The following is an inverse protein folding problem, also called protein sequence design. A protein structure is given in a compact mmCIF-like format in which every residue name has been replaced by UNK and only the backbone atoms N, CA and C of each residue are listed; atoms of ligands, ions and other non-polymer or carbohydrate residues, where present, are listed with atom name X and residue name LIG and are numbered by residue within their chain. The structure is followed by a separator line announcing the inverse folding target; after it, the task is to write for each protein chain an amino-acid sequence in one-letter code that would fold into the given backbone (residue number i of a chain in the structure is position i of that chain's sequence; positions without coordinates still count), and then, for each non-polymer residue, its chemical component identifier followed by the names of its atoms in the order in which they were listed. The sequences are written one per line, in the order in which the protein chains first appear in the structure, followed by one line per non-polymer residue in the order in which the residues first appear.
data_IF_237801744003
#
_entry.id   IF_237801744003
#
_cell.length_a   1.000
_cell.length_b   1.000
_cell.length_c   1.000
_cell.angle_alpha   90.00
_cell.angle_beta   90.00
_cell.angle_gamma   90.00
#
_symmetry.space_group_name_H-M   'P 1'
#
loop_
_entity.id
_entity.type
_entity.pdbx_description
1 polymer ?
#
# COMPACT_ATOMS: atom_id res chain seq x y z
N UNK A 1 14.29 15.68 -14.76
CA UNK A 1 12.88 15.03 -14.27
C UNK A 1 12.49 14.27 -14.92
N UNK A 2 13.05 12.87 -15.13
CA UNK A 2 12.66 11.58 -15.80
C UNK A 2 10.88 11.14 -15.56
N UNK A 3 10.36 11.73 -17.15
CA UNK A 3 9.06 11.63 -17.26
C UNK A 3 8.26 9.59 -17.37
N UNK A 4 9.59 9.05 -17.49
CA UNK A 4 9.25 7.60 -17.90
C UNK A 4 9.55 6.79 -16.16
N UNK A 5 8.39 6.41 -15.54
CA UNK A 5 8.69 5.51 -14.89
C UNK A 5 9.87 4.33 -15.32
N UNK A 6 10.35 3.97 -14.13
CA UNK A 6 11.05 2.37 -13.93
C UNK A 6 11.05 1.39 -14.00
N UNK A 7 9.69 1.04 -14.04
CA UNK A 7 8.80 -0.05 -14.30
C UNK A 7 8.14 -0.19 -15.36
N UNK A 8 8.45 0.26 -16.78
CA UNK A 8 8.09 0.25 -17.90
C UNK A 8 6.55 0.76 -18.29
N UNK A 9 5.90 0.18 -19.55
CA UNK A 9 4.79 1.16 -20.07
C UNK A 9 3.60 -0.04 -19.51
N UNK A 10 2.87 0.46 -18.22
CA UNK A 10 1.62 -0.55 -17.77
C UNK A 10 0.74 0.40 -18.36
N UNK A 11 -0.59 -0.50 -18.50
CA UNK A 11 -1.62 -0.07 -17.71
C UNK A 11 -2.05 1.23 -16.94
N UNK A 12 -1.65 1.06 -15.91
CA UNK A 12 -1.37 1.63 -14.99
C UNK A 12 -0.84 3.50 -14.79
N UNK A 13 0.02 3.39 -15.84
CA UNK A 13 0.96 4.59 -16.39
C UNK A 13 -0.02 5.20 -17.04
N UNK A 14 -0.91 4.52 -18.23
CA UNK A 14 -1.53 5.32 -19.01
C UNK A 14 -2.91 5.76 -18.18
N UNK A 15 -3.35 5.15 -17.36
CA UNK A 15 -4.37 5.37 -16.52
C UNK A 15 -4.12 6.66 -15.84
N UNK A 16 -2.65 6.46 -14.91
CA UNK A 16 -2.37 7.46 -14.37
C UNK A 16 -2.03 9.26 -15.37
N UNK A 17 -1.31 8.92 -15.93
CA UNK A 17 -1.02 9.92 -17.30
C UNK A 17 -2.43 10.70 -17.52
N UNK A 18 -3.69 9.68 -17.80
CA UNK A 18 -5.03 10.55 -18.48
C UNK A 18 -5.52 11.12 -17.06
N UNK A 19 -5.33 10.74 -15.72
CA UNK A 19 -5.85 10.90 -14.04
C UNK A 19 -4.95 12.22 -14.15
N UNK A 20 -3.87 12.85 -14.54
CA UNK A 20 -3.18 13.59 -13.89
C UNK A 20 -3.32 14.58 -15.22
N UNK A 21 -3.57 14.66 -16.52
CA UNK A 21 -3.82 15.28 -17.81
C UNK A 21 -5.34 15.47 -17.76
N UNK A 22 -5.95 14.92 -18.87
CA UNK A 22 -6.80 14.91 -19.71
C UNK A 22 -8.20 14.99 -18.41
N UNK A 23 -8.15 14.68 -17.48
CA UNK A 23 -9.19 14.10 -16.44
C UNK A 23 -8.98 15.20 -15.38
N UNK A 24 -8.21 15.76 -15.22
CA UNK A 24 -7.62 16.94 -14.63
C UNK A 24 -8.99 17.38 -13.93
N UNK A 25 -9.48 17.82 -12.64
CA UNK A 25 -10.39 18.98 -12.80
C UNK A 25 -9.94 20.33 -12.21
N UNK A 26 -8.72 20.38 -12.53
CA UNK A 26 -7.97 21.96 -12.75
C UNK A 26 -8.18 22.86 -14.15
N UNK A 27 -8.30 21.55 -15.16
CA UNK A 27 -8.16 21.83 -16.32
C UNK A 27 -9.33 21.64 -17.32
N UNK A 28 -9.72 20.93 -17.16
CA UNK A 28 -11.47 20.26 -17.37
C UNK A 28 -12.99 21.50 -16.88
N UNK A 29 -12.46 21.77 -15.80
CA UNK A 29 -13.83 22.79 -15.09
C UNK A 29 -13.39 24.09 -15.85
N UNK A 30 -12.43 24.74 -15.67
CA UNK A 30 -12.09 25.96 -16.35
C UNK A 30 -12.43 25.79 -17.99
N UNK A 31 -12.02 24.71 -18.72
CA UNK A 31 -12.51 24.46 -20.05
C UNK A 31 -13.79 24.42 -19.96
N UNK A 32 -14.64 23.85 -19.30
CA UNK A 32 -15.88 23.84 -19.22
C UNK A 32 -17.09 25.16 -19.42
N UNK A 33 -16.07 25.77 -18.37
CA UNK A 33 -16.83 27.45 -17.87
C UNK A 33 -16.32 28.07 -18.78
N UNK A 34 -15.55 28.17 -19.72
CA UNK A 34 -15.00 28.83 -20.46
C UNK A 34 -15.93 28.68 -21.77
N UNK A 35 -16.34 27.30 -22.35
CA UNK A 35 -17.16 27.15 -22.87
C UNK A 35 -19.08 27.94 -22.73
N UNK A 36 -19.15 28.40 -21.65
CA UNK A 36 -20.44 29.12 -21.32
C UNK A 36 -20.24 30.50 -21.46
N UNK A 37 -19.01 31.02 -21.27
CA UNK A 37 -18.78 32.87 -20.81
C UNK A 37 -17.78 33.35 -21.45
N UNK A 38 -17.10 33.03 -22.80
CA UNK A 38 -16.64 33.96 -23.53
C UNK A 38 -17.01 34.50 -24.79
N UNK A 39 -17.75 35.63 -24.44
CA UNK A 39 -18.54 36.40 -25.27
C UNK A 39 -16.73 37.10 -25.95
N UNK A 40 -16.22 36.39 -27.17
CA UNK A 40 -15.30 37.43 -27.37
C UNK A 40 -15.46 38.32 -27.92
N UNK A 41 -15.08 39.54 -27.86
CA UNK A 41 -15.86 40.82 -28.92
C UNK A 41 -15.09 40.31 -30.41
N UNK A 42 -16.03 40.29 -31.42
CA UNK A 42 -15.94 40.11 -32.91
C UNK A 42 -14.88 40.91 -33.23
N UNK A 43 -13.94 41.61 -33.01
CA UNK A 43 -12.74 42.68 -33.52
C UNK A 43 -11.60 41.59 -34.19
N UNK A 44 -11.95 40.19 -34.20
CA UNK A 44 -10.73 39.85 -34.94
C UNK A 44 -11.26 38.85 -36.20
N UNK A 45 -12.89 39.01 -36.39
CA UNK A 45 -13.85 38.60 -37.34
C UNK A 45 -13.55 36.56 -38.06
N UNK A 46 -13.46 35.97 -36.66
CA UNK A 46 -13.81 34.59 -36.68
C UNK A 46 -15.05 34.16 -35.58
N UNK A 47 -15.97 33.86 -35.81
CA UNK A 47 -16.71 33.74 -35.25
C UNK A 47 -16.73 32.41 -34.65
N UNK A 48 -16.31 32.07 -33.36
CA UNK A 48 -15.64 31.10 -32.78
C UNK A 48 -17.25 30.08 -31.74
N UNK A 49 -18.42 30.79 -32.38
CA UNK A 49 -19.57 30.54 -30.71
C UNK A 49 -20.29 28.97 -31.38
N UNK A 50 -20.24 28.81 -32.80
CA UNK A 50 -20.86 27.51 -33.16
C UNK A 50 -19.94 26.73 -33.05
N UNK A 51 -18.40 26.24 -33.05
CA UNK A 51 -17.45 25.02 -32.49
C UNK A 51 -17.46 25.18 -30.97
N UNK A 52 -18.00 26.30 -30.22
CA UNK A 52 -17.80 26.45 -29.42
C UNK A 52 -19.54 25.59 -28.30
N UNK A 53 -20.22 26.07 -28.92
CA UNK A 53 -21.42 25.34 -28.52
C UNK A 53 -21.45 23.74 -28.59
N UNK A 54 -21.39 23.10 -30.09
CA UNK A 54 -21.07 22.15 -30.42
C UNK A 54 -20.31 21.17 -29.30
N UNK A 55 -19.08 21.84 -29.05
CA UNK A 55 -18.36 21.47 -27.66
C UNK A 55 -18.61 21.13 -26.88
N UNK A 56 -19.51 22.25 -26.07
CA UNK A 56 -20.22 22.31 -24.71
C UNK A 56 -20.37 21.14 -24.21
N UNK A 57 -21.59 20.03 -24.60
CA UNK A 57 -21.56 18.45 -24.26
C UNK A 57 -21.18 17.78 -23.48
N UNK A 58 -19.54 17.95 -24.32
CA UNK A 58 -18.36 17.07 -24.45
C UNK A 58 -17.59 17.55 -23.30
N UNK A 59 -17.49 18.72 -23.39
CA UNK A 59 -16.78 19.52 -22.05
C UNK A 59 -17.13 19.83 -20.81
N UNK A 60 -18.50 19.58 -20.31
CA UNK A 60 -19.71 19.54 -19.70
C UNK A 60 -19.29 18.07 -18.97
N UNK A 61 -19.65 17.18 -19.80
CA UNK A 61 -19.31 15.57 -19.70
C UNK A 61 -17.74 15.06 -18.99
N UNK A 62 -16.82 16.11 -19.77
CA UNK A 62 -15.61 15.95 -19.40
C UNK A 62 -15.34 15.91 -18.08
N UNK A 63 -15.78 17.31 -17.66
CA UNK A 63 -16.24 18.05 -16.42
C UNK A 63 -15.91 17.23 -15.07
N UNK A 64 -17.63 16.96 -15.40
CA UNK A 64 -18.29 15.80 -15.00
C UNK A 64 -17.92 14.81 -13.82
N UNK A 65 -17.36 14.13 -15.20
CA UNK A 65 -16.34 12.52 -15.21
C UNK A 65 -15.27 13.10 -14.42
N UNK A 66 -14.33 14.16 -14.40
CA UNK A 66 -13.25 14.49 -13.77
C UNK A 66 -13.81 14.71 -12.25
N UNK A 67 -14.52 15.57 -12.34
CA UNK A 67 -15.16 15.79 -10.93
C UNK A 67 -15.77 14.82 -9.93
N UNK A 68 -16.16 13.79 -10.63
CA UNK A 68 -16.74 13.00 -9.90
C UNK A 68 -15.60 11.57 -9.79
N UNK A 69 -14.69 11.71 -10.27
CA UNK A 69 -13.35 10.86 -10.23
C UNK A 69 -12.36 11.67 -8.88
N UNK A 70 -12.38 12.59 -8.99
CA UNK A 70 -11.57 13.68 -8.32
C UNK A 70 -12.58 13.22 -6.81
N UNK A 71 -13.78 13.49 -6.46
CA UNK A 71 -14.18 13.41 -5.71
C UNK A 71 -14.30 11.87 -4.77
N UNK A 72 -14.14 10.54 -5.99
CA UNK A 72 -14.22 9.64 -5.38
C UNK A 72 -12.72 9.16 -5.01
N UNK A 73 -11.82 10.00 -5.39
CA UNK A 73 -9.78 10.22 -4.84
C UNK A 73 -9.95 10.43 -3.28
N UNK A 74 -10.97 11.43 -3.59
CA UNK A 74 -10.93 12.60 -2.24
C UNK A 74 -11.79 12.14 -1.00
N UNK A 75 -12.67 11.27 -1.35
CA UNK A 75 -13.43 10.61 -0.16
C UNK A 75 -12.86 9.23 -0.15
N UNK A 76 -12.34 8.42 -0.92
CA UNK A 76 -11.13 7.32 -0.87
C UNK A 76 -9.74 7.70 -0.03
N UNK A 77 -9.15 9.02 0.09
CA UNK A 77 -8.40 9.34 0.57
C UNK A 77 -8.64 9.38 1.73
N UNK A 78 -9.88 10.49 2.45
CA UNK A 78 -10.42 10.80 3.80
C UNK A 78 -11.08 9.17 4.51
N UNK A 79 -11.55 8.56 3.39
CA UNK A 79 -11.93 7.21 4.39
C UNK A 79 -10.57 6.52 4.35
N UNK A 80 -9.59 5.75 3.92
CA UNK A 80 -8.53 5.22 3.70
C UNK A 80 -7.70 5.91 4.76
N UNK A 81 -7.30 7.00 5.44
CA UNK A 81 -6.91 7.57 6.27
C UNK A 81 -7.21 7.84 7.71
N UNK A 82 -8.99 7.30 7.18
CA UNK A 82 -10.02 7.88 8.52
C UNK A 82 -9.83 9.73 9.10
N UNK A 83 -9.85 10.66 8.11
CA UNK A 83 -10.00 11.68 7.89
C UNK A 83 -8.87 12.49 8.69
N UNK A 84 -7.39 11.57 8.61
CA UNK A 84 -7.04 12.01 9.94
C UNK A 84 -5.57 12.48 8.44
N UNK A 85 -4.77 13.58 9.11
CA UNK A 85 -3.24 13.41 8.52
C UNK A 85 -2.31 13.12 9.49
N UNK A 86 -1.02 12.77 9.88
CA UNK A 86 -0.26 12.91 10.20
C UNK A 86 1.28 13.69 10.12
N UNK A 87 0.99 15.32 10.08
CA UNK A 87 2.12 15.58 9.78
C UNK A 87 3.42 15.37 10.56
N UNK A 88 3.80 14.73 11.45
CA UNK A 88 5.05 14.47 12.40
C UNK A 88 5.45 13.31 12.00
N UNK A 89 5.86 12.84 10.57
CA UNK A 89 6.44 11.79 10.46
C UNK A 89 7.93 12.03 10.21
N UNK A 90 8.81 11.61 11.33
CA UNK A 90 10.23 11.76 10.96
C UNK A 90 11.05 10.44 10.99
N UNK A 91 11.06 10.28 9.67
CA UNK A 91 11.78 8.83 9.12
C UNK A 91 13.15 9.00 9.81
N UNK A 92 13.82 9.98 10.37
CA UNK A 92 15.01 9.12 11.08
C UNK A 92 14.54 8.56 12.50
N UNK A 93 13.95 8.87 13.16
CA UNK A 93 13.12 8.09 14.21
C UNK A 93 11.99 7.17 14.12
N UNK A 94 11.43 6.47 12.88
CA UNK A 94 10.93 5.45 12.71
C UNK A 94 11.49 4.33 12.69
N UNK A 95 10.39 3.54 13.24
CA UNK A 95 10.82 2.28 13.61
C UNK A 95 9.76 1.04 12.68
N UNK A 96 10.39 0.40 11.59
CA UNK A 96 9.99 -0.27 10.47
C UNK A 96 10.25 -2.16 10.39
N UNK A 97 9.43 -2.56 10.90
CA UNK A 97 8.94 -3.70 10.96
C UNK A 97 9.23 -4.45 9.96
N UNK A 98 9.29 -5.16 8.97
CA UNK A 98 9.34 -6.09 8.03
C UNK A 98 9.25 -7.18 7.97
N UNK A 99 8.56 -8.46 7.75
CA UNK A 99 8.43 -9.87 7.74
C UNK A 99 8.79 -9.99 6.82
N UNK A 100 9.66 -10.85 6.54
CA UNK A 100 9.83 -11.98 5.62
C UNK A 100 10.77 -10.83 4.64
N UNK A 101 11.53 -10.17 5.50
CA UNK A 101 12.69 -9.27 4.50
C UNK A 101 13.97 -9.44 4.29
N UNK A 102 14.26 -10.93 4.25
CA UNK A 102 15.53 -11.64 4.08
C UNK A 102 15.52 -11.64 2.12
N UNK A 103 14.36 -11.53 1.48
CA UNK A 103 14.26 -11.62 -0.10
C UNK A 103 13.44 -11.18 -0.51
N UNK A 104 13.36 -11.23 -2.13
CA UNK A 104 11.66 -10.47 -2.90
C UNK A 104 11.42 -9.14 -2.36
N UNK A 105 10.26 -9.07 -2.21
CA UNK A 105 9.67 -7.91 -1.86
C UNK A 105 10.24 -7.37 -0.73
N UNK A 106 10.04 -7.91 0.01
CA UNK A 106 10.46 -6.99 1.48
C UNK A 106 11.89 -6.87 1.53
N UNK A 107 12.84 -7.81 0.97
CA UNK A 107 14.63 -7.25 0.97
C UNK A 107 14.55 -5.77 -0.35
N UNK A 108 13.62 -5.67 -1.44
CA UNK A 108 13.45 -4.69 -2.11
C UNK A 108 12.92 -3.40 -1.37
N UNK A 109 11.78 -3.52 -0.24
CA UNK A 109 11.31 -2.51 0.36
C UNK A 109 12.28 -1.85 1.28
N UNK A 110 12.82 -2.75 2.16
CA UNK A 110 14.06 -2.70 2.88
C UNK A 110 15.10 -1.89 2.46
N UNK A 111 15.67 -2.11 1.54
CA UNK A 111 16.40 -1.40 0.37
C UNK A 111 16.34 -0.33 0.37
N UNK A 112 15.02 0.12 -0.30
CA UNK A 112 14.22 1.73 -0.81
C UNK A 112 14.08 2.42 0.13
N UNK A 113 13.83 1.59 1.73
CA UNK A 113 13.83 2.69 2.29
C UNK A 113 15.16 3.13 2.55
N UNK A 114 16.10 2.19 3.24
CA UNK A 114 17.43 3.02 3.19
C UNK A 114 18.20 3.81 2.03
N UNK A 115 17.64 3.68 0.74
CA UNK A 115 17.79 4.60 -0.09
C UNK A 115 17.47 5.77 -0.08
N UNK A 116 16.28 5.83 0.37
CA UNK A 116 15.52 7.11 0.87
C UNK A 116 16.13 7.82 2.11
N UNK A 117 16.19 7.15 3.49
CA UNK A 117 16.76 7.54 4.10
C UNK A 117 17.18 6.90 5.10
N UNK A 118 18.73 6.48 5.16
CA UNK A 118 19.66 5.94 5.79
C UNK A 118 19.29 5.45 7.37
N UNK A 119 19.10 6.31 7.77
CA UNK A 119 18.90 6.61 9.33
C UNK A 119 17.36 5.93 9.88
N UNK A 120 16.62 5.51 9.17
CA UNK A 120 15.30 4.58 9.54
C UNK A 120 15.63 3.40 10.02
N UNK A 121 14.90 3.00 10.77
CA UNK A 121 15.30 2.13 11.66
C UNK A 121 14.46 0.37 11.04
N UNK A 122 15.28 -0.19 10.38
CA UNK A 122 14.60 -1.16 9.50
C UNK A 122 14.37 -2.43 10.41
N UNK A 123 13.47 -3.12 11.11
CA UNK A 123 13.76 -4.39 11.77
C UNK A 123 13.30 -5.83 10.58
N UNK A 124 13.72 -6.35 10.61
CA UNK A 124 13.69 -7.59 9.39
C UNK A 124 13.47 -8.78 10.66
N UNK A 125 12.00 -9.70 10.44
CA UNK A 125 11.90 -10.55 10.94
C UNK A 125 11.66 -11.64 9.91
N UNK A 126 12.87 -12.75 9.93
CA UNK A 126 12.15 -13.84 8.85
C UNK A 126 13.03 -14.81 9.06
N UNK A 127 12.44 -16.69 8.78
CA UNK A 127 13.28 -17.90 8.92
C UNK A 127 14.67 -17.55 8.22
N UNK A 128 14.91 -17.24 7.15
CA UNK A 128 16.01 -17.83 6.59
C UNK A 128 16.80 -16.18 6.56
N UNK A 129 17.96 -16.58 6.66
CA UNK A 129 19.36 -15.85 6.86
C UNK A 129 19.01 -14.29 5.77
N UNK A 130 19.52 -13.43 6.38
CA UNK A 130 19.82 -12.17 4.85
C UNK A 130 20.19 -12.65 3.47
N UNK A 131 19.88 -12.28 2.01
CA UNK A 131 20.23 -12.30 1.30
C UNK A 131 21.32 -11.40 0.76
N UNK A 132 20.93 -10.44 1.04
CA UNK A 132 21.40 -8.91 0.60
C UNK A 132 22.38 -8.27 2.37
N UNK A 133 23.13 -6.88 1.61
CA UNK A 133 23.66 -6.49 2.56
C UNK A 133 23.19 -5.03 2.80
N UNK A 134 22.84 -4.59 3.94
CA UNK A 134 22.55 -3.57 3.91
C UNK A 134 24.09 -2.36 3.84
N UNK A 135 23.21 -1.39 3.02
CA UNK A 135 24.13 -0.07 2.85
C UNK A 135 25.19 0.51 3.58
N UNK A 136 26.19 0.56 3.63
CA UNK A 136 27.10 1.32 4.75
C UNK A 136 26.23 2.51 5.58
N UNK A 137 26.17 2.45 7.00
CA UNK A 137 25.67 3.45 8.02
C UNK A 137 24.01 3.11 8.05
N UNK A 138 23.83 2.02 7.17
CA UNK A 138 22.32 2.12 8.02
C UNK A 138 21.98 0.95 8.41
N UNK A 139 20.47 1.55 9.51
CA UNK A 139 20.16 0.71 10.67
C UNK A 139 19.51 -0.41 10.44
N UNK A 140 19.80 -1.30 10.70
CA UNK A 140 19.15 -2.40 10.45
C UNK A 140 19.35 -3.44 10.88
N UNK A 141 18.19 -3.88 11.52
CA UNK A 141 18.76 -5.09 12.63
C UNK A 141 17.84 -6.50 11.71
N UNK A 142 18.55 -7.66 12.08
CA UNK A 142 17.78 -8.96 11.42
C UNK A 142 17.72 -9.98 12.70
N UNK A 143 16.39 -10.58 12.81
CA UNK A 143 15.92 -11.64 13.96
C UNK A 143 15.42 -12.53 13.35
N UNK A 144 16.07 -14.05 13.36
CA UNK A 144 15.51 -15.33 13.15
C UNK A 144 14.58 -15.30 13.76
N UNK A 145 13.31 -15.70 13.06
CA UNK A 145 12.10 -16.31 13.51
C UNK A 145 11.14 -17.04 12.90
N UNK A 146 10.83 -18.13 13.24
CA UNK A 146 9.77 -18.92 12.88
C UNK A 146 8.39 -18.30 12.86
N UNK A 147 7.51 -17.79 11.88
CA UNK A 147 6.80 -17.01 12.05
C UNK A 147 5.31 -18.19 11.90
N UNK A 148 5.28 -19.04 12.10
CA UNK A 148 4.38 -20.30 12.10
C UNK A 148 4.52 -20.43 13.55
N UNK A 149 5.07 -19.84 14.33
CA UNK A 149 5.78 -20.33 16.10
C UNK A 149 5.12 -19.21 16.78
N UNK A 150 3.71 -19.16 16.96
CA UNK A 150 3.47 -17.90 18.24
C UNK A 150 3.96 -17.71 19.38
N UNK A 151 4.57 -18.47 20.06
CA UNK A 151 5.51 -18.44 21.04
C UNK A 151 7.03 -17.32 20.93
N UNK A 152 7.33 -17.93 19.51
CA UNK A 152 8.48 -17.11 19.06
C UNK A 152 7.82 -15.94 18.89
N UNK A 153 6.98 -15.79 18.09
CA UNK A 153 6.39 -14.22 17.56
C UNK A 153 6.62 -13.30 19.27
N UNK A 154 5.74 -13.70 20.58
CA UNK A 154 5.81 -13.37 21.32
C UNK A 154 7.08 -12.67 21.95
N UNK A 155 8.18 -13.40 21.98
CA UNK A 155 9.53 -13.68 22.22
C UNK A 155 10.38 -12.55 21.44
N UNK A 156 9.91 -12.44 20.41
CA UNK A 156 10.63 -11.74 19.21
C UNK A 156 10.33 -10.04 19.35
N UNK A 157 9.18 -10.11 19.46
CA UNK A 157 7.81 -8.75 19.59
C UNK A 157 8.63 -8.48 20.94
N UNK A 158 8.95 -8.91 22.44
CA UNK A 158 9.12 -8.59 23.22
C UNK A 158 10.78 -7.66 23.25
N UNK A 159 11.63 -8.55 22.67
CA UNK A 159 13.10 -8.37 22.18
C UNK A 159 13.00 -6.99 21.13
N UNK A 160 12.46 -7.15 20.35
CA UNK A 160 12.62 -6.04 19.34
C UNK A 160 11.78 -4.27 20.41
N UNK A 161 10.96 -4.89 20.85
CA UNK A 161 10.56 -3.36 22.04
C UNK A 161 11.64 -3.30 22.88
N UNK A 162 12.67 -4.06 23.82
CA UNK A 162 13.38 -3.83 24.18
C UNK A 162 14.90 -3.12 23.57
N UNK A 163 15.09 -4.03 22.14
CA UNK A 163 16.46 -3.58 21.73
C UNK A 163 16.38 -2.40 20.89
N UNK A 164 15.46 -2.20 20.09
CA UNK A 164 14.92 -1.14 18.98
C UNK A 164 14.27 0.19 19.66
N UNK A 165 13.09 -0.71 20.08
CA UNK A 165 12.16 0.20 20.84
C UNK A 165 10.71 -0.02 20.26
N UNK A 166 9.57 0.66 19.95
CA UNK A 166 8.35 0.65 20.18
C UNK A 166 8.31 0.70 18.48
N UNK A 167 7.67 -0.14 17.76
CA UNK A 167 7.51 0.16 16.13
C UNK A 167 6.44 0.82 15.86
N UNK A 168 7.06 2.03 14.75
CA UNK A 168 5.73 3.06 14.10
C UNK A 168 5.37 2.71 12.92
N UNK A 169 5.78 1.80 12.02
CA UNK A 169 5.43 0.68 10.43
C UNK A 169 5.59 -0.75 11.22
N UNK A 170 4.66 -1.30 10.80
CA UNK A 170 4.10 -2.85 10.67
C UNK A 170 3.96 -3.41 9.34
N UNK A 171 5.01 -3.85 8.70
CA UNK A 171 4.81 -4.67 7.00
C UNK A 171 4.60 -6.31 7.14
N UNK A 172 3.37 -7.05 7.04
CA UNK A 172 3.21 -8.14 7.04
C UNK A 172 3.54 -8.14 5.68
N UNK A 173 4.43 -8.87 5.40
CA UNK A 173 4.93 -9.60 4.00
C UNK A 173 5.19 -10.71 3.88
N UNK A 174 5.94 -11.80 5.02
CA UNK A 174 6.03 -12.64 4.63
C UNK A 174 4.93 -13.93 4.51
N UNK A 175 5.12 -14.84 3.80
CA UNK A 175 4.51 -15.48 3.16
C UNK A 175 4.48 -16.88 2.02
N UNK A 176 4.13 -17.75 2.04
CA UNK A 176 4.20 -19.22 1.59
C UNK A 176 3.09 -19.53 1.15
N UNK A 177 3.53 -19.92 -0.29
CA UNK A 177 3.00 -20.67 -1.56
C UNK A 177 3.41 -21.92 -1.52
N UNK A 178 2.18 -23.14 -1.38
CA UNK A 178 2.64 -24.59 -1.49
C UNK A 178 1.91 -24.76 -2.81
N UNK A 179 1.45 -24.69 -3.79
CA UNK A 179 1.47 -24.93 -5.08
C UNK A 179 -0.03 -26.39 -4.62
N UNK A 180 -0.73 -26.75 -4.53
CA UNK A 180 -1.43 -27.84 -4.02
C UNK A 180 -2.64 -27.43 -4.14
N UNK A 181 -3.62 -28.49 -4.56
CA UNK A 181 -5.20 -28.27 -4.99
C UNK A 181 -5.47 -28.52 -4.14
N UNK A 182 -7.08 -28.60 -2.96
CA UNK A 182 -8.06 -28.72 -2.42
C UNK A 182 -7.71 -30.07 -1.76
N UNK A 183 -7.45 -31.32 -2.47
CA UNK A 183 -7.37 -32.42 -2.36
C UNK A 183 -6.70 -33.09 -2.59
N UNK A 184 -5.09 -32.40 -3.20
CA UNK A 184 -4.05 -32.77 -2.76
C UNK A 184 -2.93 -32.68 -1.69
N UNK A 185 -3.84 -31.21 -0.94
CA UNK A 185 -2.84 -30.23 -0.15
C UNK A 185 -2.51 -30.81 0.77
N UNK A 186 -1.40 -31.35 1.48
CA UNK A 186 -0.97 -32.13 2.85
C UNK A 186 -1.40 -30.84 4.11
N UNK A 187 -2.37 -31.67 4.89
CA UNK A 187 -2.75 -31.03 6.03
C UNK A 187 -1.85 -30.19 6.55
N UNK A 188 -0.33 -30.37 7.00
CA UNK A 188 0.59 -29.86 7.75
C UNK A 188 0.89 -28.88 6.78
N UNK A 189 0.86 -28.82 5.41
CA UNK A 189 1.49 -27.56 4.55
C UNK A 189 -0.02 -26.51 4.75
N UNK A 190 -1.16 -27.24 4.82
CA UNK A 190 -2.17 -25.84 5.26
C UNK A 190 -2.29 -25.29 6.20
N UNK A 191 -1.65 -25.94 7.67
CA UNK A 191 -1.47 -25.44 8.76
C UNK A 191 -0.49 -24.47 8.70
N UNK A 192 0.63 -24.87 8.21
CA UNK A 192 1.96 -24.17 7.95
C UNK A 192 1.61 -22.51 7.08
N UNK A 193 0.84 -22.51 6.29
CA UNK A 193 0.59 -21.70 5.23
C UNK A 193 -0.46 -20.98 5.74
N UNK A 194 -1.92 -20.88 7.03
CA UNK A 194 -2.33 -20.87 7.16
C UNK A 194 -1.71 -19.62 8.78
N UNK A 195 -0.92 -20.46 9.59
CA UNK A 195 -0.30 -20.37 10.59
C UNK A 195 0.94 -18.84 10.17
N UNK A 196 1.51 -19.07 8.71
CA UNK A 196 2.37 -18.05 8.53
C UNK A 196 1.87 -16.76 7.76
N UNK A 197 1.10 -17.09 7.21
CA UNK A 197 0.14 -16.28 6.08
C UNK A 197 -0.85 -15.09 7.12
N UNK A 198 -1.63 -15.62 7.73
CA UNK A 198 -2.76 -14.93 8.42
C UNK A 198 -2.55 -15.16 10.32
N UNK A 199 -2.44 -16.10 10.67
CA UNK A 199 -2.20 -15.96 12.11
C UNK A 199 -0.89 -15.05 12.75
N UNK A 200 0.16 -15.15 11.90
CA UNK A 200 1.33 -14.18 12.34
C UNK A 200 1.10 -12.94 11.95
N UNK A 201 0.26 -12.12 10.97
CA UNK A 201 -0.05 -11.08 11.19
C UNK A 201 -1.07 -10.48 11.98
N UNK A 202 -1.83 -11.40 12.52
CA UNK A 202 -3.13 -11.16 13.35
C UNK A 202 -2.16 -11.36 14.48
N UNK A 203 -1.14 -11.57 15.24
CA UNK A 203 -0.69 -11.81 16.26
C UNK A 203 0.67 -10.21 16.59
N UNK A 204 1.44 -10.62 15.36
CA UNK A 204 1.85 -9.54 15.37
C UNK A 204 1.16 -7.61 15.29
N UNK A 205 0.18 -7.75 14.50
CA UNK A 205 -0.81 -6.58 15.00
C UNK A 205 -1.03 -6.35 16.37
N UNK A 206 -1.72 -7.51 17.05
CA UNK A 206 -1.79 -7.98 18.01
C UNK A 206 -0.44 -7.38 19.12
N UNK A 207 -0.04 -7.83 19.36
CA UNK A 207 1.49 -7.09 19.20
C UNK A 207 1.98 -5.41 19.43
N UNK A 208 2.10 -4.90 18.53
CA UNK A 208 2.65 -4.13 17.81
C UNK A 208 1.45 -2.45 18.12
N UNK A 209 -0.09 -2.92 17.34
CA UNK A 209 -0.80 -1.71 17.42
C UNK A 209 -1.32 -1.11 18.66
N UNK A 210 -1.40 -1.53 19.65
CA UNK A 210 -1.73 -1.15 21.16
C UNK A 210 -1.18 0.02 21.35
N UNK A 211 0.60 0.30 20.70
CA UNK A 211 1.08 0.98 21.21
C UNK A 211 1.18 2.14 20.18
N UNK A 212 1.36 2.18 18.87
CA UNK A 212 0.72 3.02 18.14
C UNK A 212 -0.81 3.58 17.95
N UNK A 213 -1.81 2.51 18.84
CA UNK A 213 -3.06 3.54 18.95
C UNK A 213 -2.56 4.37 20.16
N UNK A 214 -1.80 4.22 21.20
CA UNK A 214 -1.68 4.93 22.12
C UNK A 214 -1.18 6.25 22.02
N UNK A 215 0.18 6.05 20.75
CA UNK A 215 0.86 7.11 20.63
C UNK A 215 0.19 8.35 19.67
N UNK A 216 -1.28 7.42 18.97
CA UNK A 216 -2.02 8.25 17.65
C UNK A 216 -1.10 8.14 16.51
N UNK A 217 0.17 7.47 16.65
CA UNK A 217 1.15 7.48 15.60
C UNK A 217 1.43 6.25 15.11
N UNK A 218 1.34 5.58 13.72
CA UNK A 218 1.75 4.46 13.48
C UNK A 218 0.87 3.87 12.15
N UNK A 219 1.46 3.11 11.68
CA UNK A 219 1.13 2.38 10.06
C UNK A 219 1.39 0.88 9.78
N UNK A 220 0.11 0.30 9.59
CA UNK A 220 0.50 -1.56 9.40
C UNK A 220 -0.10 -1.53 7.84
N UNK A 221 1.32 -1.71 7.33
CA UNK A 221 0.50 -2.81 5.94
C UNK A 221 1.00 -4.05 5.54
N UNK A 222 -0.04 -4.43 5.16
CA UNK A 222 -0.50 -5.98 4.70
C UNK A 222 -0.50 -6.16 3.10
N UNK A 223 0.79 -7.16 3.12
CA UNK A 223 1.05 -7.57 1.66
C UNK A 223 -0.02 -9.20 1.06
N UNK A 224 -1.16 -8.58 0.41
CA UNK A 224 -1.82 -9.30 -0.38
C UNK A 224 -1.80 -9.57 -1.48
N UNK A 225 -2.49 -10.36 -2.10
CA UNK A 225 -1.95 -11.17 -3.62
C UNK A 225 -3.87 -10.77 -4.21
N UNK A 226 -3.44 -10.86 -5.72
CA UNK A 226 -4.84 -11.03 -6.63
C UNK A 226 -5.50 -12.21 -6.28
N UNK A 227 -4.95 -13.30 -5.72
CA UNK A 227 -5.07 -14.74 -5.67
C UNK A 227 -6.36 -14.27 -4.35
N UNK A 228 -6.26 -13.44 -3.75
CA UNK A 228 -7.53 -13.26 -3.10
C UNK A 228 -8.83 -13.03 -3.30
N UNK A 229 -8.75 -12.59 -4.78
CA UNK A 229 -9.90 -12.15 -5.11
C UNK A 229 -10.68 -13.39 -6.63
N UNK A 230 -9.48 -13.44 -6.75
CA UNK A 230 -9.19 -14.31 -7.96
C UNK A 230 -8.40 -15.63 -8.27
N UNK A 231 -8.84 -16.71 -7.02
CA UNK A 231 -7.77 -18.06 -6.45
C UNK A 231 -8.08 -19.01 -7.73
N UNK A 232 -6.53 -19.01 -8.15
CA UNK A 232 -6.30 -20.39 -8.86
C UNK A 232 -6.48 -21.90 -8.44
N UNK A 233 -6.98 -22.57 -8.80
CA UNK A 233 -7.34 -24.04 -8.34
C UNK A 233 -6.10 -24.95 -7.53
N UNK A 234 -4.97 -24.41 -7.35
CA UNK A 234 -3.70 -25.34 -7.05
C UNK A 234 -3.25 -24.05 -6.01
N UNK A 235 -3.90 -22.91 -5.28
CA UNK A 235 -3.69 -22.38 -4.13
C UNK A 235 -4.59 -22.03 -3.41
N UNK A 236 -5.37 -22.59 -3.13
CA UNK A 236 -6.57 -22.73 -2.31
C UNK A 236 -6.58 -22.17 -0.48
N UNK A 237 -5.30 -23.14 -0.19
CA UNK A 237 -4.73 -22.75 1.57
C UNK A 237 -4.54 -20.62 1.12
N UNK A 238 -3.53 -20.50 0.33
CA UNK A 238 -2.85 -19.42 -0.16
C UNK A 238 -3.67 -18.15 -0.31
N UNK A 239 -4.29 -18.21 -1.02
CA UNK A 239 -5.54 -17.43 -1.59
C UNK A 239 -6.73 -17.00 -0.05
N UNK A 240 -6.97 -18.39 0.39
CA UNK A 240 -8.02 -18.08 1.65
C UNK A 240 -6.96 -16.85 2.60
N UNK A 241 -5.91 -17.60 3.18
CA UNK A 241 -5.05 -16.55 4.18
C UNK A 241 -4.94 -14.99 3.40
N UNK A 242 -4.74 -14.60 2.14
CA UNK A 242 -4.97 -13.81 1.97
C UNK A 242 -6.51 -13.24 1.51
N UNK A 243 -7.12 -13.73 1.36
CA UNK A 243 -8.25 -12.67 1.73
C UNK A 243 -9.08 -12.95 3.03
N UNK A 244 -8.32 -13.56 4.38
CA UNK A 244 -8.46 -13.37 5.17
C UNK A 244 -7.38 -12.00 5.75
N UNK A 245 -6.46 -12.07 5.33
CA UNK A 245 -5.27 -10.32 5.68
C UNK A 245 -6.04 -9.57 5.11
N UNK A 246 -7.11 -9.60 4.28
CA UNK A 246 -7.59 -8.54 3.58
C UNK A 246 -8.96 -8.10 5.14
N UNK A 247 -9.58 -9.24 5.16
CA UNK A 247 -10.70 -8.91 6.34
C UNK A 247 -9.91 -8.07 7.69
N UNK A 248 -8.58 -9.15 8.25
CA UNK A 248 -7.98 -8.25 9.37
C UNK A 248 -7.56 -7.24 8.97
N UNK A 249 -6.78 -6.90 7.71
CA UNK A 249 -6.74 -4.75 7.06
C UNK A 249 -7.88 -4.28 7.07
N UNK A 250 -8.77 -4.88 6.98
CA UNK A 250 -10.41 -3.80 7.18
C UNK A 250 -10.82 -3.36 8.42
N UNK A 251 -10.70 -4.47 9.50
CA UNK A 251 -10.46 -4.28 11.03
C UNK A 251 -9.21 -3.32 11.40
N UNK A 252 -8.05 -3.47 11.17
CA UNK A 252 -7.01 -2.90 11.91
C UNK A 252 -7.27 -1.62 11.32
N UNK A 253 -7.95 -1.13 10.18
CA UNK A 253 -8.31 0.36 10.44
C UNK A 253 -9.18 0.96 11.06
N UNK A 254 -10.00 0.21 11.67
CA UNK A 254 -10.64 0.95 13.03
C UNK A 254 -9.74 1.06 14.17
N UNK A 255 -9.04 0.36 14.35
CA UNK A 255 -8.24 0.25 15.31
C UNK A 255 -6.81 1.39 16.12
N UNK A 256 -6.45 1.56 14.60
CA UNK A 256 -5.77 2.69 14.47
C UNK A 256 -6.42 3.97 13.55
N UNK A 257 -6.35 4.85 14.05
CA UNK A 257 -6.85 6.49 13.62
C UNK A 257 -6.40 6.38 12.19
N UNK A 258 -4.64 5.75 11.89
CA UNK A 258 -3.92 6.22 11.16
C UNK A 258 -4.02 5.26 10.27
N UNK A 259 -4.45 5.51 8.88
CA UNK A 259 -4.19 5.07 7.50
C UNK A 259 -3.46 3.45 7.85
N UNK A 260 -4.15 2.03 7.04
CA UNK A 260 -3.52 1.17 6.56
C UNK A 260 -3.33 1.04 5.45
N UNK A 261 -2.35 0.64 4.22
CA UNK A 261 -2.25 0.19 3.58
C UNK A 261 -1.94 -1.16 2.85
N UNK A 262 -3.39 -1.71 2.35
CA UNK A 262 -3.06 -2.83 1.47
C UNK A 262 -2.60 -2.69 0.29
N UNK A 263 -1.47 -3.41 0.04
CA UNK A 263 -0.83 -3.80 -1.23
C UNK A 263 -1.09 -4.59 -1.62
N UNK A 264 -1.70 -5.01 -2.68
CA UNK A 264 -1.84 -5.82 -3.26
C UNK A 264 -0.84 -6.07 -4.60
N UNK A 265 -0.51 -7.32 -4.46
CA UNK A 265 0.84 -7.91 -5.22
C UNK A 265 0.38 -8.99 -6.36
N UNK A 266 0.22 -8.30 -7.58
CA UNK A 266 -0.25 -9.22 -8.60
C UNK A 266 1.23 -10.37 -8.79
#
# INVERSE_FOLDING_TARGET
MTLLPREGFTVDFVAKLARTTVLNPLITIPLAVSSFGLSIPSSTGSDWSQPLEAARPYTCSLAALSALLYATDFLNRQFNNNRTTDPAWDWDNEIVVITGGSSGIGAHLAQKLHARNPKTKVVIIDYVPLTWRPIEGACTKYYQCDLSDSSQIRAICEKIRTEVGHPTVLVNNAGICRGATVCDGSYADVEVTIRTNLIAPFLLVKEFSPDMARRNHGHIVNISSMSAYLPPAKVADYAATKAGLIALHEVSLRILPYSTMSLQVS
#
